data_IF_788899470840
#
_entry.id   IF_788899470840
#
_cell.length_a   1.000
_cell.length_b   1.000
_cell.length_c   1.000
_cell.angle_alpha   90.00
_cell.angle_beta   90.00
_cell.angle_gamma   90.00
#
_symmetry.space_group_name_H-M   'P 1'
#
loop_
_entity.id
_entity.type
_entity.pdbx_description
1 polymer ?
#
# COMPACT_ATOMS: atom_id res chain seq x y z
N UNK A 1 -34.56 4.33 13.43
CA UNK A 1 -33.42 3.17 13.57
C UNK A 1 -32.08 3.44 12.19
N UNK A 2 -31.30 3.93 12.53
CA UNK A 2 -30.33 4.56 11.54
C UNK A 2 -29.65 3.06 10.55
N UNK A 3 -29.76 3.18 9.49
CA UNK A 3 -29.83 2.02 7.95
C UNK A 3 -28.19 1.46 8.57
N UNK A 4 -27.88 0.40 7.82
CA UNK A 4 -26.93 -0.13 7.75
C UNK A 4 -25.61 0.41 7.07
N UNK A 5 -24.02 0.51 7.27
CA UNK A 5 -23.29 0.66 6.55
C UNK A 5 -23.02 0.16 5.61
N UNK A 6 -22.68 0.81 3.95
CA UNK A 6 -21.92 -0.16 3.01
C UNK A 6 -20.69 -0.14 2.85
N UNK A 7 -19.87 -1.59 3.61
CA UNK A 7 -18.65 -1.10 3.18
C UNK A 7 -18.07 -2.04 1.79
N UNK A 8 -17.75 -1.19 0.90
CA UNK A 8 -17.32 -1.41 -0.81
C UNK A 8 -16.08 -1.25 -1.15
N UNK A 9 -15.16 -2.41 -1.75
CA UNK A 9 -13.83 -2.34 -2.40
C UNK A 9 -14.29 -3.27 -3.77
N UNK A 10 -13.10 -2.46 -4.58
CA UNK A 10 -13.04 -3.60 -6.01
C UNK A 10 -12.10 -4.68 -6.05
N UNK A 11 -11.86 -5.08 -4.73
CA UNK A 11 -10.92 -5.97 -4.67
C UNK A 11 -11.94 -6.80 -3.20
N UNK A 12 -11.43 -8.26 -3.67
CA UNK A 12 -11.71 -9.30 -2.36
C UNK A 12 -11.39 -8.69 -1.15
N UNK A 13 -11.88 -9.18 -0.27
CA UNK A 13 -12.05 -7.84 1.00
C UNK A 13 -10.65 -8.58 1.53
N UNK A 14 -9.97 -10.02 1.57
CA UNK A 14 -8.50 -10.20 1.86
C UNK A 14 -7.80 -9.61 0.99
N UNK A 15 -7.54 -9.06 0.77
CA UNK A 15 -6.89 -7.82 -0.52
C UNK A 15 -7.28 -6.20 -0.09
N UNK A 16 -8.38 -6.37 0.28
CA UNK A 16 -8.62 -5.08 0.94
C UNK A 16 -8.53 -4.29 2.30
N UNK A 17 -7.22 -4.76 2.62
CA UNK A 17 -6.50 -5.22 4.20
C UNK A 17 -6.75 -3.81 4.74
N UNK A 18 -7.18 -2.47 4.84
CA UNK A 18 -7.56 -1.55 5.43
C UNK A 18 -9.33 -1.74 5.78
N UNK A 19 -9.89 -2.18 4.85
CA UNK A 19 -11.16 -1.76 4.38
C UNK A 19 -11.62 -2.91 5.31
N UNK A 20 -10.78 -4.58 5.21
CA UNK A 20 -10.74 -5.52 6.12
C UNK A 20 -10.82 -5.55 7.68
N UNK A 21 -9.76 -4.55 8.10
CA UNK A 21 -9.50 -4.29 9.40
C UNK A 21 -10.70 -3.54 9.75
N UNK A 22 -11.30 -2.73 9.32
CA UNK A 22 -12.72 -1.74 9.93
C UNK A 22 -13.53 -2.85 9.68
N UNK A 23 -13.70 -3.24 8.58
CA UNK A 23 -15.19 -4.29 8.77
C UNK A 23 -15.16 -5.13 10.36
N UNK A 24 -14.41 -5.82 10.13
CA UNK A 24 -13.89 -6.67 11.59
C UNK A 24 -14.48 -5.84 12.90
N UNK A 25 -13.33 -4.74 12.96
CA UNK A 25 -13.32 -4.01 13.82
C UNK A 25 -14.88 -3.31 14.29
N UNK A 26 -15.81 -2.83 12.82
CA UNK A 26 -17.47 -2.26 13.10
C UNK A 26 -18.10 -3.62 13.39
N UNK A 27 -18.51 -4.60 12.79
CA UNK A 27 -19.17 -5.59 12.93
C UNK A 27 -18.96 -6.20 13.88
N UNK A 28 -17.97 -6.62 14.57
CA UNK A 28 -17.95 -6.96 16.02
C UNK A 28 -18.80 -6.89 17.15
N UNK A 29 -18.95 -5.33 16.83
CA UNK A 29 -19.62 -4.75 17.90
C UNK A 29 -21.31 -4.43 17.43
N UNK A 30 -21.34 -4.61 15.88
CA UNK A 30 -22.95 -4.00 15.52
C UNK A 30 -22.85 -5.02 14.01
N UNK A 31 -24.39 -5.29 14.45
CA UNK A 31 -25.07 -6.28 13.15
C UNK A 31 -25.04 -5.55 11.89
N UNK A 32 -23.66 -5.52 10.91
CA UNK A 32 -23.89 -4.54 9.63
C UNK A 32 -23.93 -5.95 8.52
N UNK A 33 -24.64 -4.82 7.26
CA UNK A 33 -23.94 -5.81 6.35
C UNK A 33 -23.01 -5.68 5.00
N UNK A 34 -21.96 -6.45 4.51
CA UNK A 34 -21.30 -6.20 4.03
C UNK A 34 -21.53 -6.40 2.71
N UNK A 35 -21.57 -5.67 1.82
CA UNK A 35 -21.44 -5.49 0.02
C UNK A 35 -20.35 -5.16 -0.55
N UNK A 36 -20.10 -6.48 -1.26
CA UNK A 36 -18.42 -6.27 -2.34
C UNK A 36 -18.80 -5.81 -3.71
N UNK A 37 -18.15 -5.13 -3.98
CA UNK A 37 -17.71 -4.58 -5.68
C UNK A 37 -18.14 -6.29 -6.37
N UNK A 38 -18.33 -6.88 -7.20
CA UNK A 38 -18.80 -5.40 -8.67
C UNK A 38 -20.34 -5.12 -9.01
N UNK A 39 -20.84 -4.95 -7.50
CA UNK A 39 -22.63 -4.53 -7.45
C UNK A 39 -22.48 -2.94 -6.54
N UNK A 40 -21.47 -3.05 -6.30
CA UNK A 40 -21.45 -1.89 -5.49
C UNK A 40 -22.68 -0.67 -5.72
N UNK A 41 -22.50 -0.60 -7.23
CA UNK A 41 -23.08 0.31 -7.66
C UNK A 41 -24.90 0.18 -7.47
N UNK A 42 -25.28 -1.11 -7.65
CA UNK A 42 -26.30 -1.62 -7.57
C UNK A 42 -26.68 -1.30 -5.61
N UNK A 43 -26.08 -2.03 -5.35
CA UNK A 43 -26.49 -1.41 -3.69
C UNK A 43 -26.41 0.07 -3.27
N UNK A 44 -25.48 0.56 -3.80
CA UNK A 44 -25.82 2.50 -3.18
C UNK A 44 -27.26 2.59 -3.99
N UNK A 45 -27.62 2.04 -5.05
CA UNK A 45 -28.93 2.47 -5.81
C UNK A 45 -30.26 1.88 -5.54
N UNK A 46 -29.91 1.44 -4.36
CA UNK A 46 -31.25 0.08 -3.66
C UNK A 46 -31.90 1.21 -2.96
N UNK A 47 -31.17 2.20 -2.46
CA UNK A 47 -31.68 3.16 -1.00
C UNK A 47 -31.69 2.55 0.49
N UNK A 48 -31.01 1.23 0.52
CA UNK A 48 -31.05 0.77 1.60
C UNK A 48 -29.65 1.64 2.54
N UNK A 49 -28.84 2.05 2.68
CA UNK A 49 -27.31 2.79 2.72
C UNK A 49 -27.74 4.52 2.61
N UNK A 50 -27.23 4.48 3.79
CA UNK A 50 -26.94 6.43 3.85
C UNK A 50 -25.50 6.69 3.73
N UNK A 51 -24.96 5.56 4.28
CA UNK A 51 -23.23 5.91 4.55
C UNK A 51 -22.40 5.02 3.96
N UNK A 52 -21.39 5.02 2.97
CA UNK A 52 -20.34 4.15 2.38
C UNK A 52 -18.83 3.93 3.04
N UNK A 53 -18.20 2.75 3.37
CA UNK A 53 -17.10 3.18 3.77
C UNK A 53 -16.21 2.08 2.47
N UNK A 54 -15.55 3.14 2.30
CA UNK A 54 -14.37 2.25 1.11
C UNK A 54 -12.58 2.31 0.76
N UNK A 55 -12.53 1.35 0.44
CA UNK A 55 -11.22 1.67 -0.06
C UNK A 55 -10.24 2.09 -1.43
N UNK A 56 -11.32 2.38 -2.13
CA UNK A 56 -11.04 3.45 -3.89
C UNK A 56 -12.07 4.29 -3.30
N UNK A 57 -11.78 5.47 -4.60
CA UNK A 57 -12.52 6.27 -5.18
C UNK A 57 -13.91 6.21 -5.64
N UNK A 58 -15.03 6.42 -4.82
CA UNK A 58 -16.47 6.04 -5.83
C UNK A 58 -17.16 6.58 -6.83
N UNK A 59 -17.52 6.11 -7.61
CA UNK A 59 -18.34 6.33 -9.23
C UNK A 59 -19.49 6.57 -8.92
N UNK A 60 -20.11 6.79 -7.74
CA UNK A 60 -21.39 7.11 -6.80
C UNK A 60 -21.32 6.94 -5.39
N UNK A 61 -22.55 7.21 -4.83
CA UNK A 61 -22.00 7.18 -3.54
C UNK A 61 -24.18 7.57 -2.68
N UNK A 62 -24.23 6.53 -1.63
CA UNK A 62 -25.46 6.24 -1.40
C UNK A 62 -25.88 8.21 -0.76
N UNK A 63 -25.14 9.18 -0.69
CA UNK A 63 -25.49 10.21 0.47
C UNK A 63 -23.87 10.76 1.00
N UNK A 64 -23.40 9.71 2.10
CA UNK A 64 -21.96 10.18 2.56
C UNK A 64 -20.99 9.04 2.14
N UNK A 65 -19.86 9.54 1.86
CA UNK A 65 -19.19 8.31 1.86
C UNK A 65 -17.87 8.76 2.19
N UNK A 66 -16.91 7.46 3.10
CA UNK A 66 -16.04 7.83 3.34
C UNK A 66 -14.78 6.63 2.48
N UNK A 67 -13.87 7.06 2.57
CA UNK A 67 -12.77 6.74 1.76
C UNK A 67 -11.67 6.34 2.62
N UNK A 68 -11.17 5.39 2.93
CA UNK A 68 -9.98 4.67 3.34
C UNK A 68 -9.02 3.86 2.12
N UNK A 69 -8.23 5.45 1.71
CA UNK A 69 -6.71 4.28 1.01
C UNK A 69 -6.42 3.20 1.23
N UNK A 70 -6.18 2.58 0.07
CA UNK A 70 -5.39 1.35 0.15
C UNK A 70 -3.48 1.40 0.70
N UNK A 71 -3.12 2.44 0.02
CA UNK A 71 -2.10 2.53 0.49
C UNK A 71 -1.58 4.04 1.54
N UNK A 72 -0.93 4.12 2.34
CA UNK A 72 -0.33 5.21 2.82
C UNK A 72 0.44 6.32 2.00
N UNK A 73 -0.41 7.14 2.00
CA UNK A 73 0.12 8.24 1.01
C UNK A 73 1.47 9.24 1.58
N UNK A 74 2.11 9.17 0.89
CA UNK A 74 3.16 9.99 0.80
C UNK A 74 4.66 9.60 0.28
N UNK A 75 3.99 8.36 -0.86
CA UNK A 75 5.21 8.03 -2.07
C UNK A 75 4.57 8.66 -3.46
N UNK A 76 4.41 8.53 -4.23
CA UNK A 76 3.40 8.78 -5.29
C UNK A 76 2.61 9.57 -5.47
N UNK A 77 2.93 11.02 -6.31
CA UNK A 77 1.45 11.49 -6.13
C UNK A 77 0.16 11.02 -6.42
N UNK A 78 -0.57 11.33 -5.97
CA UNK A 78 -2.18 10.55 -6.55
C UNK A 78 -2.63 11.60 -7.39
N UNK A 79 -2.77 10.89 -8.88
CA UNK A 79 -3.68 11.80 -9.97
C UNK A 79 -3.37 13.62 -10.22
N UNK A 80 -2.61 13.75 -9.23
CA UNK A 80 -2.79 15.95 -9.75
C UNK A 80 -1.70 16.04 -10.80
N UNK A 81 -0.30 15.22 -11.04
CA UNK A 81 0.52 15.63 -12.09
C UNK A 81 -0.16 14.99 -13.16
N UNK A 82 -1.23 14.01 -13.80
CA UNK A 82 -1.84 14.21 -14.49
C UNK A 82 -3.34 14.47 -14.66
N UNK A 83 -3.51 16.05 -15.42
CA UNK A 83 -4.64 16.06 -16.14
C UNK A 83 -5.75 15.05 -16.78
N UNK A 84 -6.62 14.74 -16.24
CA UNK A 84 -7.10 13.51 -17.36
C UNK A 84 -6.81 12.46 -16.40
N UNK A 85 -6.56 12.40 -15.39
CA UNK A 85 -7.22 10.74 -14.62
C UNK A 85 -8.32 10.63 -14.50
N UNK A 86 -8.92 9.38 -14.90
CA UNK A 86 -10.43 9.48 -14.04
C UNK A 86 -10.65 9.28 -13.04
N UNK A 87 -9.79 8.90 -11.82
CA UNK A 87 -10.22 9.06 -10.54
C UNK A 87 -10.13 10.32 -9.94
N UNK A 88 -9.86 11.81 -10.80
CA UNK A 88 -10.27 12.67 -10.01
C UNK A 88 -10.80 13.52 -10.75
N UNK A 89 -11.86 13.37 -11.60
CA UNK A 89 -13.11 14.74 -11.72
C UNK A 89 -13.57 15.86 -10.47
N UNK A 90 -13.73 16.72 -10.41
CA UNK A 90 -14.75 17.41 -9.56
C UNK A 90 -16.07 16.65 -9.15
N UNK A 91 -16.23 15.93 -9.74
CA UNK A 91 -17.44 14.92 -9.56
C UNK A 91 -17.37 13.86 -9.10
N UNK A 92 -16.04 13.28 -8.71
CA UNK A 92 -15.51 12.07 -7.85
C UNK A 92 -15.04 13.20 -6.96
N UNK A 93 -15.27 14.47 -6.36
CA UNK A 93 -14.53 14.61 -5.25
C UNK A 93 -15.88 15.36 -4.34
N UNK A 94 -16.93 15.45 -4.92
CA UNK A 94 -18.36 16.26 -4.27
C UNK A 94 -18.80 14.91 -4.04
N UNK A 95 -18.81 13.56 -4.04
CA UNK A 95 -19.58 12.17 -4.18
C UNK A 95 -18.63 11.74 -2.70
N UNK A 96 -17.34 12.41 -2.20
CA UNK A 96 -16.58 11.81 -1.36
C UNK A 96 -17.21 12.89 0.25
N UNK A 97 -17.21 12.42 1.22
CA UNK A 97 -17.75 12.76 2.27
C UNK A 97 -16.58 13.07 3.17
N UNK A 98 -15.96 12.15 3.28
CA UNK A 98 -14.42 12.16 4.12
C UNK A 98 -13.23 11.52 3.65
N UNK A 99 -11.97 11.70 2.97
CA UNK A 99 -11.00 10.62 3.31
C UNK A 99 -10.29 10.60 4.60
N UNK A 100 -10.14 9.18 4.82
CA UNK A 100 -8.75 9.29 5.72
C UNK A 100 -7.44 9.19 5.17
N UNK A 101 -6.75 9.92 6.27
CA UNK A 101 -5.33 9.94 6.32
C UNK A 101 -4.41 9.13 7.35
N UNK A 102 -3.50 8.56 6.71
CA UNK A 102 -2.20 7.82 7.67
C UNK A 102 -1.58 8.77 8.71
N UNK A 103 -1.78 10.65 8.00
CA UNK A 103 -0.77 11.37 8.82
C UNK A 103 -1.46 12.71 8.89
N UNK A 104 -1.24 13.51 10.23
CA UNK A 104 -1.54 15.07 10.25
C UNK A 104 -0.79 15.96 9.53
N UNK A 105 0.07 15.20 8.68
CA UNK A 105 0.78 16.44 8.21
C UNK A 105 1.13 15.96 6.65
N UNK A 106 -0.32 15.22 6.30
CA UNK A 106 -0.06 14.74 5.10
C UNK A 106 -1.68 15.10 4.05
N UNK A 107 -2.44 15.98 5.09
CA UNK A 107 -3.37 16.51 4.95
C UNK A 107 -3.41 17.79 3.67
N UNK A 108 -2.91 18.15 3.69
CA UNK A 108 -2.70 19.75 2.45
C UNK A 108 -1.94 18.82 0.71
N UNK A 109 -1.15 17.27 1.40
CA UNK A 109 -1.19 16.87 0.16
C UNK A 109 -2.10 16.32 -0.51
N UNK A 110 -2.91 15.63 0.62
CA UNK A 110 -4.24 14.81 -0.12
C UNK A 110 -5.45 15.87 -0.38
N UNK A 111 -5.56 17.15 0.29
CA UNK A 111 -6.39 18.23 -0.34
C UNK A 111 -5.67 18.79 -1.85
N UNK A 112 -4.57 18.63 -2.11
CA UNK A 112 -3.57 19.09 -3.46
C UNK A 112 -4.37 17.89 -4.52
N UNK A 113 -3.82 16.88 -3.72
CA UNK A 113 -4.26 15.94 -4.98
C UNK A 113 -5.49 15.21 -5.28
N UNK A 114 -6.34 15.74 -4.44
CA UNK A 114 -7.78 15.21 -4.82
C UNK A 114 -8.80 16.11 -5.01
N UNK A 115 -8.59 17.51 -4.59
CA UNK A 115 -9.58 18.55 -4.86
C UNK A 115 -10.03 18.58 -3.18
N UNK A 116 -10.79 17.47 -2.43
CA UNK A 116 -11.32 17.74 -1.40
C UNK A 116 -11.00 18.36 -0.48
N UNK A 117 -11.85 19.60 -0.15
CA UNK A 117 -11.25 20.43 0.98
C UNK A 117 -10.27 19.77 2.06
N UNK A 118 -9.47 19.92 2.96
CA UNK A 118 -8.72 20.04 3.86
C UNK A 118 -9.92 19.56 5.05
N UNK A 119 -10.77 20.64 5.21
CA UNK A 119 -11.99 20.12 6.38
C UNK A 119 -12.19 18.77 6.47
N UNK A 120 -12.33 17.90 5.40
CA UNK A 120 -13.02 16.52 4.81
C UNK A 120 -11.67 15.59 4.97
N UNK A 121 -10.86 15.95 4.80
CA UNK A 121 -9.67 15.11 5.06
C UNK A 121 -8.86 14.39 6.95
N UNK A 122 -9.46 13.98 7.42
CA UNK A 122 -9.23 13.44 8.50
C UNK A 122 -8.00 12.58 8.84
N UNK A 123 -6.98 12.92 9.80
CA UNK A 123 -6.27 12.40 10.14
C UNK A 123 -6.46 11.41 11.43
N UNK A 124 -7.13 9.85 10.91
CA UNK A 124 -6.92 9.09 12.25
C UNK A 124 -6.38 7.69 11.65
N UNK A 125 -5.49 7.57 11.11
CA UNK A 125 -4.59 6.80 10.67
C UNK A 125 -5.10 5.52 10.20
N UNK A 126 -4.57 4.43 9.89
CA UNK A 126 -5.18 3.81 8.93
C UNK A 126 -5.44 1.65 9.64
N UNK A 127 -6.73 1.56 9.49
CA UNK A 127 -6.94 0.32 10.19
C UNK A 127 -5.76 -0.78 10.32
N UNK A 128 -5.48 -1.33 9.44
CA UNK A 128 -4.49 -2.16 8.98
C UNK A 128 -3.23 -2.21 10.23
N UNK A 129 -3.00 -0.86 10.20
CA UNK A 129 -1.64 -0.50 10.34
C UNK A 129 -1.70 -0.62 12.30
N UNK A 130 -2.87 -1.01 13.36
CA UNK A 130 -3.34 -0.94 14.52
C UNK A 130 -3.05 -2.48 14.60
N UNK A 131 -2.47 -3.40 14.02
CA UNK A 131 -1.46 -4.81 14.19
C UNK A 131 -0.43 -4.49 14.27
N UNK A 132 0.50 -3.49 13.61
CA UNK A 132 2.10 -3.08 13.43
C UNK A 132 2.36 -2.49 14.90
N UNK A 133 1.81 -2.29 15.76
CA UNK A 133 1.97 -1.63 17.10
C UNK A 133 2.81 -2.67 17.92
N UNK A 134 3.69 -2.11 18.98
CA UNK A 134 4.15 -3.58 19.28
C UNK A 134 4.69 -5.04 18.39
N UNK A 135 4.66 -5.23 17.38
CA UNK A 135 5.49 -6.01 16.56
C UNK A 135 6.85 -6.22 16.73
N UNK A 136 6.92 -7.39 17.25
CA UNK A 136 8.60 -7.84 17.09
C UNK A 136 9.56 -8.57 16.40
N UNK A 137 10.26 -7.74 15.61
CA UNK A 137 10.90 -9.16 14.64
C UNK A 137 11.69 -10.07 16.02
N UNK A 138 11.08 -11.78 15.15
CA UNK A 138 11.58 -12.65 15.57
C UNK A 138 12.84 -12.90 13.85
N UNK A 139 13.76 -13.24 14.98
CA UNK A 139 15.36 -13.83 14.13
C UNK A 139 14.74 -14.98 13.68
N UNK A 140 15.01 -15.37 12.18
CA UNK A 140 14.99 -16.58 11.73
C UNK A 140 16.52 -17.01 11.44
N UNK A 141 16.73 -18.59 11.27
CA UNK A 141 17.98 -18.63 10.73
C UNK A 141 18.43 -18.82 9.34
N UNK A 142 17.28 -18.29 8.51
CA UNK A 142 17.23 -17.92 7.09
C UNK A 142 17.26 -16.24 7.48
N UNK A 143 18.02 -15.62 6.17
CA UNK A 143 17.65 -14.34 6.39
C UNK A 143 16.54 -14.36 4.51
N UNK A 144 15.29 -13.28 4.90
CA UNK A 144 14.83 -13.35 4.48
C UNK A 144 14.32 -11.99 3.71
N UNK A 145 14.97 -11.94 2.00
CA UNK A 145 14.13 -10.58 1.44
C UNK A 145 12.79 -10.51 0.50
N UNK A 146 12.37 -9.29 0.77
CA UNK A 146 11.35 -9.27 0.57
C UNK A 146 11.05 -8.67 -0.83
N UNK A 147 10.98 -8.35 -2.13
CA UNK A 147 10.55 -7.79 -3.22
C UNK A 147 9.47 -7.73 -3.81
N UNK A 148 8.83 -6.13 -3.49
CA UNK A 148 7.24 -5.72 -3.68
C UNK A 148 7.42 -5.21 -4.46
N UNK A 149 7.41 -4.73 -6.16
CA UNK A 149 7.75 -3.97 -6.69
C UNK A 149 6.56 -3.31 -7.30
N UNK A 150 6.50 -1.97 -7.89
CA UNK A 150 5.16 -1.00 -8.19
C UNK A 150 4.90 -1.91 -9.40
N UNK A 151 3.33 -1.77 -9.90
CA UNK A 151 3.10 -1.73 -10.97
C UNK A 151 3.36 -0.88 -12.10
N UNK A 152 3.72 -1.60 -13.23
CA UNK A 152 3.65 -1.18 -14.35
C UNK A 152 2.34 -0.66 -15.67
N UNK A 153 2.23 0.53 -16.19
CA UNK A 153 0.95 0.35 -16.79
C UNK A 153 1.50 -0.19 -18.49
N UNK A 154 0.32 -0.31 -19.04
CA UNK A 154 0.79 -1.20 -20.15
C UNK A 154 1.53 -0.24 -21.17
N UNK A 155 1.63 0.99 -21.21
CA UNK A 155 2.00 2.09 -22.24
C UNK A 155 3.54 2.73 -21.57
N UNK A 156 3.56 2.82 -20.29
CA UNK A 156 4.57 3.53 -19.83
C UNK A 156 5.82 2.15 -19.30
N UNK A 157 6.91 3.23 -18.52
CA UNK A 157 8.33 2.51 -18.74
C UNK A 157 8.05 0.56 -18.46
N UNK A 158 8.31 0.14 -19.14
CA UNK A 158 8.65 -1.64 -18.97
C UNK A 158 8.88 -2.33 -17.47
N UNK A 159 8.57 -3.08 -17.05
CA UNK A 159 8.91 -4.00 -15.78
C UNK A 159 10.36 -3.92 -16.09
N UNK A 160 11.28 -3.88 -14.87
CA UNK A 160 12.73 -3.76 -15.55
C UNK A 160 13.09 -5.42 -15.36
N UNK A 161 14.12 -4.98 -16.24
CA UNK A 161 14.94 -6.37 -16.55
C UNK A 161 15.51 -7.30 -15.84
N UNK A 162 15.58 -8.06 -14.46
CA UNK A 162 16.19 -8.36 -13.59
C UNK A 162 17.08 -9.62 -14.09
N UNK A 163 18.21 -9.83 -13.63
CA UNK A 163 18.83 -10.75 -13.90
C UNK A 163 18.89 -11.51 -12.48
N UNK A 164 17.64 -12.56 -12.45
CA UNK A 164 17.57 -13.43 -11.77
C UNK A 164 17.93 -14.71 -11.27
N UNK A 165 18.81 -14.98 -12.77
CA UNK A 165 19.54 -16.17 -12.52
C UNK A 165 21.26 -15.77 -11.86
N UNK A 166 21.24 -14.30 -12.10
CA UNK A 166 22.98 -13.77 -11.09
C UNK A 166 22.51 -13.77 -9.37
N UNK A 167 21.36 -13.42 -9.17
CA UNK A 167 20.89 -12.92 -7.66
C UNK A 167 20.68 -13.99 -7.46
N UNK A 168 20.06 -15.45 -7.86
CA UNK A 168 20.08 -16.67 -7.29
C UNK A 168 21.07 -17.10 -6.78
N UNK A 169 22.24 -17.22 -8.18
CA UNK A 169 23.49 -18.43 -7.62
C UNK A 169 24.48 -17.13 -6.70
N UNK A 170 24.33 -15.77 -6.72
CA UNK A 170 25.13 -15.03 -5.24
C UNK A 170 24.23 -15.05 -3.92
N UNK A 171 23.18 -15.89 -4.17
CA UNK A 171 22.44 -15.57 -3.08
C UNK A 171 23.08 -17.02 -1.88
N UNK A 172 23.20 -16.88 -0.60
CA UNK A 172 24.02 -18.08 0.52
C UNK A 172 23.00 -18.88 0.75
N UNK A 173 23.48 -19.97 1.14
CA UNK A 173 22.27 -21.06 1.16
C UNK A 173 21.58 -20.87 2.48
N UNK A 174 21.79 -19.72 3.33
CA UNK A 174 20.76 -19.16 4.68
C UNK A 174 20.12 -17.96 4.13
N UNK A 175 20.06 -17.60 2.49
CA UNK A 175 19.59 -16.31 2.44
C UNK A 175 18.31 -17.17 1.27
N UNK A 176 16.83 -15.84 1.39
CA UNK A 176 16.12 -16.63 0.70
C UNK A 176 15.68 -14.79 -0.06
N UNK A 177 15.56 -14.97 -1.57
CA UNK A 177 14.21 -13.54 -2.08
C UNK A 177 12.84 -14.47 -2.39
N UNK A 178 12.32 -13.90 -1.73
CA UNK A 178 10.61 -13.64 -1.94
C UNK A 178 10.27 -12.51 -2.75
N UNK A 179 9.84 -12.83 -3.80
CA UNK A 179 9.37 -12.17 -5.03
C UNK A 179 7.50 -12.20 -5.19
N UNK A 180 7.33 -10.94 -4.86
CA UNK A 180 5.52 -10.49 -5.06
C UNK A 180 5.35 -9.11 -5.65
N UNK A 181 5.14 -9.86 -6.98
CA UNK A 181 4.28 -9.07 -7.82
C UNK A 181 3.12 -7.78 -7.43
N UNK A 182 2.99 -6.94 -7.66
CA UNK A 182 1.57 -5.68 -7.60
C UNK A 182 0.42 -6.80 -8.15
N UNK A 183 -1.14 -6.90 -7.69
CA UNK A 183 -2.33 -7.22 -8.22
C UNK A 183 -2.17 -7.06 -9.49
N UNK A 184 -2.49 -5.63 -10.18
CA UNK A 184 -2.36 -5.49 -11.33
C UNK A 184 -1.53 -5.61 -12.02
N UNK A 185 -0.15 -6.84 -12.01
CA UNK A 185 0.39 -6.93 -12.92
C UNK A 185 0.24 -8.72 -13.14
N UNK A 186 -0.90 -8.85 -12.41
CA UNK A 186 -1.27 -10.45 -12.56
C UNK A 186 -1.98 -11.05 -14.30
N UNK A 187 -2.57 -9.93 -14.39
CA UNK A 187 -2.71 -9.79 -15.94
C UNK A 187 -1.88 -9.13 -16.94
N UNK A 188 -0.89 -8.61 -17.44
CA UNK A 188 0.37 -7.67 -18.27
C UNK A 188 1.89 -8.36 -17.85
N UNK A 189 2.23 -8.80 -16.79
CA UNK A 189 3.57 -9.09 -16.63
C UNK A 189 3.51 -9.88 -15.25
N UNK A 190 3.10 -10.15 -14.87
CA UNK A 190 3.47 -12.07 -14.08
C UNK A 190 4.02 -12.75 -14.90
N UNK A 191 4.10 -12.95 -15.90
CA UNK A 191 4.61 -13.60 -17.57
C UNK A 191 5.64 -12.75 -17.78
N UNK A 192 6.18 -11.40 -17.28
CA UNK A 192 7.84 -11.18 -17.25
C UNK A 192 8.28 -11.08 -16.33
N UNK A 193 7.82 -11.02 -14.78
CA UNK A 193 8.24 -11.89 -13.58
C UNK A 193 8.89 -13.33 -13.59
N UNK A 194 7.54 -14.33 -14.08
CA UNK A 194 7.45 -15.15 -14.07
C UNK A 194 8.47 -16.00 -15.40
N UNK A 195 8.08 -15.42 -16.34
CA UNK A 195 8.92 -15.68 -17.41
C UNK A 195 10.23 -15.72 -17.39
N UNK A 196 10.63 -14.19 -16.62
CA UNK A 196 12.37 -14.52 -16.38
C UNK A 196 12.73 -15.16 -15.56
N UNK A 197 12.01 -15.62 -14.37
CA UNK A 197 11.83 -16.36 -13.46
C UNK A 197 11.72 -18.19 -14.06
N UNK A 198 10.81 -18.21 -15.54
CA UNK A 198 11.02 -19.06 -16.12
C UNK A 198 10.72 -20.76 -15.56
N UNK A 199 10.82 -21.47 -16.34
CA UNK A 199 10.89 -22.54 -15.70
C UNK A 199 12.00 -23.37 -15.08
N UNK A 200 12.69 -22.20 -14.28
CA UNK A 200 14.09 -22.44 -14.09
C UNK A 200 13.91 -23.01 -12.20
N UNK A 201 14.19 -23.90 -11.82
CA UNK A 201 14.10 -23.76 -10.42
C UNK A 201 15.28 -23.38 -9.72
N UNK A 202 14.82 -22.40 -9.18
CA UNK A 202 15.74 -21.60 -8.49
C UNK A 202 16.02 -22.21 -7.08
N UNK A 203 16.98 -22.14 -6.33
CA UNK A 203 17.41 -22.33 -5.48
C UNK A 203 17.02 -21.21 -4.68
N UNK A 204 16.72 -20.40 -4.52
CA UNK A 204 16.84 -18.98 -3.84
C UNK A 204 15.84 -18.37 -3.76
N UNK A 205 15.02 -17.90 -4.92
CA UNK A 205 14.04 -17.30 -5.35
C UNK A 205 12.62 -18.18 -4.88
N UNK A 206 11.79 -17.73 -4.70
CA UNK A 206 10.64 -18.11 -4.11
C UNK A 206 9.30 -17.12 -4.94
N UNK A 207 8.75 -17.50 -5.75
CA UNK A 207 7.80 -16.28 -6.34
C UNK A 207 6.07 -16.86 -5.93
N UNK A 208 6.08 -15.51 -5.17
CA UNK A 208 4.32 -15.80 -4.90
C UNK A 208 3.51 -15.36 -6.12
N UNK A 209 1.64 -15.81 -6.14
CA UNK A 209 1.00 -15.04 -6.07
C UNK A 209 0.82 -14.11 -6.35
N UNK A 210 0.79 -13.05 -6.96
CA UNK A 210 0.14 -11.51 -6.96
C UNK A 210 -1.09 -11.73 -5.88
N UNK A 211 -2.12 -12.43 -6.07
CA UNK A 211 -3.69 -12.36 -5.55
C UNK A 211 -3.45 -12.50 -4.37
N UNK A 212 -2.46 -12.91 -3.35
CA UNK A 212 -2.74 -12.87 -1.69
C UNK A 212 -2.09 -11.11 -1.26
N UNK A 213 -2.70 -11.42 -0.04
CA UNK A 213 -2.23 -10.04 1.07
C UNK A 213 -0.76 -10.04 0.65
N UNK A 214 -0.09 -9.03 1.34
CA UNK A 214 1.20 -8.81 1.27
C UNK A 214 1.84 -8.60 2.98
N UNK A 215 1.02 -8.59 3.88
CA UNK A 215 0.92 -7.93 5.11
C UNK A 215 1.83 -9.10 5.83
N UNK A 216 1.62 -10.38 5.05
CA UNK A 216 2.12 -11.45 6.08
C UNK A 216 3.53 -11.75 6.17
N UNK A 217 3.79 -11.36 4.74
CA UNK A 217 4.93 -11.86 4.34
C UNK A 217 6.04 -10.25 4.71
N UNK A 218 5.57 -9.13 4.86
CA UNK A 218 6.20 -7.82 5.84
C UNK A 218 6.45 -8.25 7.27
N UNK A 219 6.21 -9.31 7.66
CA UNK A 219 6.06 -9.68 9.43
C UNK A 219 7.16 -10.23 9.28
N UNK A 220 7.55 -11.24 8.06
CA UNK A 220 8.85 -12.57 8.20
C UNK A 220 9.98 -11.94 7.15
N UNK A 221 10.11 -11.19 6.64
CA UNK A 221 10.64 -10.16 6.33
C UNK A 221 11.85 -9.57 6.94
N UNK A 222 13.22 -9.72 6.35
CA UNK A 222 14.46 -9.30 7.27
C UNK A 222 14.64 -7.71 6.68
N UNK A 223 14.20 -7.93 5.71
CA UNK A 223 14.94 -6.56 4.32
C UNK A 223 13.67 -6.48 3.34
N UNK A 224 12.87 -5.40 3.15
CA UNK A 224 12.05 -5.11 2.13
C UNK A 224 12.85 -4.68 0.78
N UNK A 225 12.61 -4.88 -0.07
CA UNK A 225 13.05 -4.18 -1.45
C UNK A 225 11.70 -3.73 -2.28
N UNK A 226 12.20 -2.99 -2.66
CA UNK A 226 11.02 -1.98 -3.46
C UNK A 226 11.30 -0.92 -4.61
N UNK A 227 10.52 -0.49 -5.25
CA UNK A 227 10.73 1.04 -5.58
C UNK A 227 10.50 2.25 -5.67
N UNK A 228 9.09 2.85 -5.87
CA UNK A 228 8.00 3.36 -5.56
C UNK A 228 6.88 3.33 -5.07
N UNK A 229 6.65 2.00 -4.31
CA UNK A 229 5.61 1.68 -3.61
C UNK A 229 5.12 1.79 -2.22
N UNK A 230 4.30 2.13 -2.02
CA UNK A 230 3.45 3.09 -0.03
C UNK A 230 4.00 1.63 0.36
N UNK A 231 4.49 0.34 0.23
CA UNK A 231 4.48 -0.82 1.01
C UNK A 231 5.82 -0.63 1.79
N UNK A 232 6.91 0.81 1.49
CA UNK A 232 8.02 0.93 1.69
C UNK A 232 7.42 1.48 3.52
N UNK A 233 6.80 2.06 3.54
CA UNK A 233 6.00 2.63 4.93
C UNK A 233 5.19 2.16 5.89
N UNK A 234 5.15 0.58 5.38
CA UNK A 234 4.15 -0.46 6.20
C UNK A 234 5.61 -0.95 6.80
N UNK A 235 6.42 -1.24 5.96
CA UNK A 235 7.71 -1.96 5.94
C UNK A 235 8.59 -0.83 7.44
N UNK A 236 8.64 0.33 7.48
CA UNK A 236 9.14 1.44 8.10
C UNK A 236 8.15 1.45 9.40
N UNK A 237 6.67 1.29 9.63
CA UNK A 237 5.94 1.00 10.42
C UNK A 237 6.33 -0.08 11.54
N UNK A 238 6.78 -1.53 10.96
CA UNK A 238 7.17 -2.24 11.16
C UNK A 238 8.70 -2.45 11.82
N UNK A 239 9.05 -1.09 11.57
CA UNK A 239 10.63 -0.95 11.58
C UNK A 239 11.68 -2.23 11.04
N UNK A 240 11.17 -2.25 9.67
CA UNK A 240 11.90 -2.88 9.09
C UNK A 240 12.64 -2.28 7.69
N UNK A 241 14.02 -2.57 8.06
CA UNK A 241 15.07 -1.87 6.94
C UNK A 241 14.57 -1.90 5.61
N UNK A 242 14.79 -0.90 4.53
CA UNK A 242 14.05 -1.03 3.15
C UNK A 242 15.76 -0.57 2.16
N UNK A 243 15.51 -1.53 1.22
CA UNK A 243 16.33 -1.17 -0.40
C UNK A 243 15.52 -0.59 -1.00
N UNK A 244 15.63 0.69 -1.95
CA UNK A 244 14.93 1.07 -3.00
C UNK A 244 15.67 0.19 -4.66
N UNK A 245 15.42 -0.27 -4.92
CA UNK A 245 15.87 -1.05 -6.60
C UNK A 245 15.11 -0.16 -7.54
N UNK A 246 15.81 0.29 -8.20
CA UNK A 246 15.37 1.06 -9.80
C UNK A 246 16.31 0.75 -10.73
N UNK A 247 16.08 -0.63 -11.54
CA UNK A 247 17.11 -0.63 -12.55
C UNK A 247 16.83 0.14 -13.94
N UNK A 248 15.43 0.32 -13.82
CA UNK A 248 15.25 1.32 -14.92
C UNK A 248 14.13 2.63 -14.14
N UNK A 249 15.00 3.28 -14.71
CA UNK A 249 14.38 4.94 -14.27
C UNK A 249 13.16 5.47 -15.25
N UNK A 250 12.43 6.34 -14.92
CA UNK A 250 11.55 7.30 -15.56
C UNK A 250 10.40 6.90 -15.14
N UNK A 251 10.24 6.00 -14.47
CA UNK A 251 8.59 5.91 -13.72
C UNK A 251 8.16 7.17 -12.85
N UNK A 252 8.83 7.68 -12.17
CA UNK A 252 8.91 8.92 -11.55
C UNK A 252 8.56 9.69 -12.85
N UNK A 253 8.91 10.26 -13.80
CA UNK A 253 9.07 11.39 -14.58
C UNK A 253 7.73 11.44 -15.14
N UNK A 254 6.68 10.27 -15.31
CA UNK A 254 5.13 10.24 -15.74
C UNK A 254 4.62 10.28 -14.65
N UNK A 255 4.50 10.08 -13.26
CA UNK A 255 3.08 9.89 -12.03
C UNK A 255 3.88 10.84 -10.93
N UNK A 256 5.19 11.56 -10.76
CA UNK A 256 5.80 12.42 -9.57
C UNK A 256 5.50 11.77 -8.06
N UNK A 257 6.72 12.02 -7.06
CA UNK A 257 6.64 11.64 -5.93
C UNK A 257 6.37 13.10 -5.21
N UNK A 258 6.07 12.36 -4.03
CA UNK A 258 5.72 13.65 -3.04
C UNK A 258 6.77 14.35 -2.08
N UNK A 259 7.96 13.49 -2.31
CA UNK A 259 9.62 14.36 -2.07
C UNK A 259 9.95 13.56 -2.79
N UNK A 260 11.87 14.35 -2.51
CA UNK A 260 12.29 13.76 -3.01
C UNK A 260 13.06 12.63 -3.13
N UNK A 261 13.07 12.25 -4.03
CA UNK A 261 12.80 10.30 -4.74
C UNK A 261 14.78 10.46 -5.37
N UNK A 262 15.34 9.15 -4.89
CA UNK A 262 15.34 8.30 -3.66
C UNK A 262 15.52 9.04 -2.02
N UNK A 263 16.56 10.07 -2.45
CA UNK A 263 16.84 10.98 -0.80
C UNK A 263 16.14 10.90 0.21
N UNK A 264 15.32 11.25 0.38
CA UNK A 264 13.82 11.76 1.31
C UNK A 264 13.13 10.24 1.91
N UNK A 265 13.05 9.59 0.96
CA UNK A 265 12.81 8.20 1.30
C UNK A 265 13.59 7.12 2.02
N UNK A 266 14.88 6.39 1.31
CA UNK A 266 15.79 5.53 1.52
C UNK A 266 17.40 6.38 1.51
N UNK A 267 17.79 5.76 2.33
CA UNK A 267 19.28 5.76 2.35
C UNK A 267 19.92 4.79 1.67
N UNK A 268 19.21 3.92 1.62
CA UNK A 268 19.89 2.57 0.26
C UNK A 268 18.72 2.28 -0.91
N UNK A 269 19.86 2.66 -1.89
CA UNK A 269 19.19 2.66 -3.56
C UNK A 269 20.50 1.90 -4.51
N UNK A 270 19.98 1.05 -4.78
CA UNK A 270 20.54 -0.01 -5.84
C UNK A 270 19.82 0.14 -7.14
N UNK A 271 21.14 0.20 -8.12
CA UNK A 271 20.64 0.22 -9.84
C UNK A 271 20.60 -1.55 -10.18
N UNK A 272 22.03 -2.12 -9.99
CA UNK A 272 22.27 -3.01 -10.50
C UNK A 272 22.00 -4.80 -9.33
N UNK A 273 21.95 -5.50 -9.67
CA UNK A 273 21.81 -6.99 -9.08
C UNK A 273 23.17 -6.63 -7.77
N UNK A 274 24.24 -6.44 -8.14
CA UNK A 274 25.61 -6.92 -7.80
C UNK A 274 25.20 -5.37 -6.35
N UNK A 275 25.34 -4.28 -6.64
CA UNK A 275 24.58 -3.22 -5.39
C UNK A 275 23.24 -3.59 -4.73
N UNK A 276 22.38 -4.29 -5.28
CA UNK A 276 21.68 -4.41 -4.38
C UNK A 276 21.71 -5.75 -3.58
N UNK A 277 22.47 -6.63 -3.95
CA UNK A 277 22.96 -7.57 -3.05
C UNK A 277 23.64 -7.04 -1.83
N UNK A 278 24.93 -6.35 -2.27
CA UNK A 278 25.53 -5.52 -1.11
C UNK A 278 25.16 -4.71 -0.10
N UNK A 279 23.87 -4.12 -0.53
CA UNK A 279 22.79 -3.35 0.48
C UNK A 279 21.74 -4.39 1.21
N UNK A 280 21.58 -5.20 0.79
CA UNK A 280 21.11 -6.29 1.51
C UNK A 280 21.29 -7.06 2.49
N UNK A 281 22.48 -7.30 2.15
CA UNK A 281 23.27 -7.56 3.39
C UNK A 281 23.96 -6.88 4.67
N UNK A 282 23.94 -5.46 3.84
CA UNK A 282 24.50 -4.49 4.80
C UNK A 282 23.01 -4.34 5.95
N UNK A 283 21.88 -4.20 5.02
CA UNK A 283 20.59 -4.05 6.10
C UNK A 283 19.97 -5.38 7.00
N UNK A 284 20.56 -6.13 6.60
CA UNK A 284 19.88 -7.40 7.10
C UNK A 284 21.16 -7.15 8.03
N UNK A 285 22.63 -7.49 8.47
CA UNK A 285 23.58 -7.43 9.74
C UNK A 285 22.81 -6.01 10.12
N UNK A 286 22.51 -4.55 9.80
CA UNK A 286 22.19 -3.87 10.89
C UNK A 286 20.63 -3.28 10.17
N UNK A 287 19.63 -3.50 10.83
CA UNK A 287 18.00 -3.87 11.11
C UNK A 287 17.50 -2.53 11.05
N UNK A 288 17.93 -1.34 11.45
CA UNK A 288 17.68 -0.03 12.39
C UNK A 288 17.14 0.57 11.14
N UNK A 289 16.18 1.85 11.07
CA UNK A 289 15.96 2.97 10.29
C UNK A 289 16.66 3.70 10.32
N UNK A 290 17.38 4.26 9.03
CA UNK A 290 17.96 5.59 9.22
C UNK A 290 17.50 7.07 9.84
N UNK A 291 18.00 8.25 9.70
CA UNK A 291 17.18 9.25 10.30
C UNK A 291 16.61 9.82 9.12
N UNK A 292 16.36 9.60 7.85
CA UNK A 292 15.41 9.57 6.78
C UNK A 292 14.36 9.19 6.68
N UNK A 293 14.67 7.76 6.92
CA UNK A 293 13.71 6.69 6.90
C UNK A 293 12.36 7.02 8.03
N UNK A 294 13.18 7.08 9.37
CA UNK A 294 12.55 7.52 10.77
C UNK A 294 11.69 9.12 10.59
N UNK A 295 12.04 9.60 9.56
CA UNK A 295 11.54 10.93 9.27
C UNK A 295 10.96 10.99 8.39
N UNK A 296 10.34 10.34 7.33
CA UNK A 296 9.22 9.98 6.57
C UNK A 296 8.52 9.50 7.08
N UNK A 297 8.84 7.88 7.90
CA UNK A 297 7.44 7.72 8.60
C UNK A 297 6.74 8.39 9.46
N UNK A 298 7.89 8.88 10.54
CA UNK A 298 6.73 10.50 10.84
C UNK A 298 6.23 11.57 10.61
N UNK A 299 6.58 11.70 8.80
CA UNK A 299 5.44 12.36 7.99
C UNK A 299 4.47 11.86 7.80
N UNK A 300 4.42 10.49 7.16
CA UNK A 300 3.39 9.78 6.69
C UNK A 300 2.82 9.05 7.13
N UNK A 301 2.83 8.82 8.42
CA UNK A 301 2.34 8.22 9.24
C UNK A 301 2.07 8.20 10.67
N UNK A 302 2.05 9.61 11.13
CA UNK A 302 2.08 9.48 12.89
C UNK A 302 1.06 9.54 13.18
N UNK A 303 -0.19 9.07 12.60
CA UNK A 303 -1.37 8.72 13.31
C UNK A 303 -1.90 6.87 13.37
N UNK A 304 -0.99 6.39 12.53
CA UNK A 304 -0.70 4.80 12.54
C UNK A 304 -0.33 4.38 14.41
N UNK A 305 -0.64 5.04 15.45
CA UNK A 305 -0.68 4.22 16.44
C UNK A 305 -1.26 3.55 17.39
N UNK A 306 -1.85 2.69 16.61
CA UNK A 306 -2.91 1.39 17.36
C UNK A 306 -4.27 1.61 17.31
N UNK A 307 -5.32 2.73 17.27
CA UNK A 307 -6.27 3.80 17.27
C UNK A 307 -7.09 3.56 16.38
N UNK A 308 -6.42 3.36 14.78
CA UNK A 308 -6.64 3.58 13.81
C UNK A 308 -8.49 3.36 14.02
N UNK A 309 -8.77 1.99 13.72
CA UNK A 309 -9.85 1.03 13.90
C UNK A 309 -11.07 1.82 14.99
N UNK A 310 -10.65 2.39 16.43
CA UNK A 310 -11.24 3.30 16.90
C UNK A 310 -12.15 4.24 16.55
N UNK A 311 -11.09 4.85 16.15
CA UNK A 311 -11.43 6.38 15.51
C UNK A 311 -12.12 6.26 14.26
N UNK A 312 -12.17 5.16 13.71
CA UNK A 312 -12.90 5.15 12.63
C UNK A 312 -14.22 4.72 12.88
N UNK A 313 -14.33 3.84 13.48
CA UNK A 313 -15.40 3.26 14.05
C UNK A 313 -16.64 4.42 14.56
N UNK A 314 -16.08 4.89 15.16
CA UNK A 314 -16.77 6.55 16.15
C UNK A 314 -16.93 7.56 14.69
N UNK A 315 -16.04 7.67 14.03
CA UNK A 315 -16.65 8.69 12.85
C UNK A 315 -17.42 7.77 12.13
N UNK A 316 -18.01 6.49 11.78
CA UNK A 316 -18.81 6.05 10.94
C UNK A 316 -20.33 6.18 11.76
N UNK A 317 -20.17 6.08 13.30
CA UNK A 317 -21.16 6.35 14.14
C UNK A 317 -21.98 7.48 13.71
N UNK A 318 -20.79 8.67 14.28
CA UNK A 318 -21.39 10.09 13.93
C UNK A 318 -21.83 10.31 12.60
N UNK A 319 -21.29 9.53 11.45
CA UNK A 319 -21.51 10.27 10.13
C UNK A 319 -23.03 9.71 10.01
N UNK A 320 -23.54 7.98 10.28
CA UNK A 320 -24.75 7.62 10.08
C UNK A 320 -25.86 8.14 11.02
N UNK A 321 -25.60 9.17 12.15
CA UNK A 321 -26.81 9.54 12.31
C UNK A 321 -27.48 10.58 11.50
#
# INVERSE_FOLDING_TARGET
MSKPVLFSSFRPLERAENLRAIYYAYTSEKKHILSYAPNYRKEVLSGKYDVMVTDDFPSVSPGKCIVIWHGIHGGKTIGLSQPGHPYFSNETSDLITYIISASSRMVDKWSDCTGVPRKRILPLGFPRTDEYVGYINSKADVTTYLFVPTFRDKNETPFPDIDWQYLDSHLNDNELLIVKAHPWQSDIGTDQVTRGIGNGMFKHICVLSPAGPTTPFLYTADVVITDYSSVMFDAYLLNKPVVLFEKTPGYNDTRGMCFRYPEEYCSFFARTELELLDQLRYRAKFPYLMPNEERIKQIVSDMCDGHSCERLCQLIDDTNK
#
